data_IF_039476801723
#
_entry.id   IF_039476801723
#
_cell.length_a   1.000
_cell.length_b   1.000
_cell.length_c   1.000
_cell.angle_alpha   90.00
_cell.angle_beta   90.00
_cell.angle_gamma   90.00
#
_symmetry.space_group_name_H-M   'P 1'
#
loop_
_entity.id
_entity.type
_entity.pdbx_description
1 polymer ?
#
# COMPACT_ATOMS: atom_id res chain seq x y z
N UNK A 1 -17.58 -38.44 -20.26
CA UNK A 1 -16.23 -37.54 -20.09
C UNK A 1 -15.44 -38.37 -18.92
N UNK A 2 -15.87 -39.40 -18.58
CA UNK A 2 -14.91 -39.41 -17.45
C UNK A 2 -13.62 -40.53 -17.64
N UNK A 3 -13.72 -41.39 -18.91
CA UNK A 3 -12.88 -42.00 -19.73
C UNK A 3 -12.05 -41.27 -20.38
N UNK A 4 -12.25 -40.05 -21.15
CA UNK A 4 -11.19 -38.99 -21.34
C UNK A 4 -10.19 -38.49 -20.68
N UNK A 5 -10.77 -38.12 -19.00
CA UNK A 5 -10.12 -38.36 -18.15
C UNK A 5 -8.77 -39.22 -17.49
N UNK A 6 -9.74 -40.08 -17.96
CA UNK A 6 -8.58 -41.44 -17.32
C UNK A 6 -7.15 -41.41 -18.08
N UNK A 7 -8.06 -41.21 -19.71
CA UNK A 7 -6.93 -41.34 -20.99
C UNK A 7 -5.67 -40.34 -20.68
N UNK A 8 -5.89 -38.99 -20.40
CA UNK A 8 -5.28 -38.04 -19.88
C UNK A 8 -4.22 -38.25 -18.86
N UNK A 9 -4.51 -38.80 -17.67
CA UNK A 9 -4.13 -38.95 -16.14
C UNK A 9 -2.90 -40.62 -16.76
N UNK A 10 -3.46 -41.25 -16.95
CA UNK A 10 -2.71 -42.34 -17.74
C UNK A 10 -1.56 -41.68 -18.58
N UNK A 11 -1.66 -41.01 -19.55
CA UNK A 11 -1.00 -40.29 -20.55
C UNK A 11 0.21 -39.42 -19.74
N UNK A 12 -0.01 -38.97 -18.51
CA UNK A 12 0.48 -37.69 -17.45
C UNK A 12 1.68 -39.05 -16.79
N UNK A 13 1.21 -40.08 -16.56
CA UNK A 13 1.78 -41.04 -15.59
C UNK A 13 3.03 -41.57 -16.46
N UNK A 14 2.75 -41.85 -17.71
CA UNK A 14 3.77 -42.48 -18.91
C UNK A 14 4.57 -41.12 -19.02
N UNK A 15 4.40 -40.05 -19.14
CA UNK A 15 5.20 -39.33 -19.55
C UNK A 15 6.12 -38.82 -18.16
N UNK A 16 5.61 -39.09 -16.80
CA UNK A 16 6.11 -39.16 -15.58
C UNK A 16 7.35 -40.41 -15.43
N UNK A 17 6.89 -41.52 -16.01
CA UNK A 17 7.59 -42.91 -15.99
C UNK A 17 8.62 -42.32 -17.13
N UNK A 18 8.45 -41.46 -18.23
CA UNK A 18 9.42 -41.73 -19.48
C UNK A 18 10.60 -40.63 -18.55
N UNK A 19 10.31 -39.87 -17.64
CA UNK A 19 11.26 -38.63 -17.08
C UNK A 19 11.01 -37.70 -18.34
N UNK A 20 9.81 -37.53 -19.07
CA UNK A 20 9.34 -36.23 -19.71
C UNK A 20 8.85 -34.84 -19.10
N UNK A 21 8.35 -35.37 -17.92
CA UNK A 21 7.88 -34.39 -16.93
C UNK A 21 8.50 -34.60 -15.56
N UNK A 22 8.72 -33.37 -14.36
CA UNK A 22 9.11 -33.82 -13.17
C UNK A 22 7.64 -33.99 -12.49
N UNK A 23 8.19 -34.53 -11.14
CA UNK A 23 6.94 -35.00 -10.31
C UNK A 23 6.35 -33.58 -9.81
N UNK A 24 6.86 -32.45 -10.14
CA UNK A 24 6.10 -31.36 -9.21
C UNK A 24 5.66 -30.47 -10.91
N UNK A 25 5.31 -30.94 -11.95
CA UNK A 25 4.49 -30.62 -13.32
C UNK A 25 3.62 -31.79 -13.33
N UNK A 26 3.66 -33.16 -12.73
CA UNK A 26 2.98 -34.14 -12.96
C UNK A 26 1.66 -33.89 -11.82
N UNK A 27 2.25 -34.06 -10.43
CA UNK A 27 1.35 -32.93 -9.50
C UNK A 27 -0.08 -31.55 -10.07
N UNK A 28 0.71 -30.88 -10.95
CA UNK A 28 -0.25 -29.64 -11.27
C UNK A 28 -1.35 -29.94 -12.23
N UNK A 29 -0.36 -30.63 -12.90
CA UNK A 29 -1.37 -31.23 -14.56
C UNK A 29 -2.50 -32.18 -13.54
N UNK A 30 -1.88 -32.89 -13.29
CA UNK A 30 -3.18 -34.25 -12.15
C UNK A 30 -4.65 -33.32 -11.87
N UNK A 31 -3.87 -32.02 -10.58
CA UNK A 31 -4.74 -31.53 -9.71
C UNK A 31 -6.05 -30.67 -10.75
N UNK A 32 -5.44 -30.15 -11.81
CA UNK A 32 -5.75 -29.19 -12.75
C UNK A 32 -6.95 -30.08 -13.59
N UNK A 33 -6.49 -31.41 -13.84
CA UNK A 33 -7.70 -33.07 -14.13
C UNK A 33 -8.27 -32.96 -13.42
N UNK A 34 -8.72 -32.18 -11.85
CA UNK A 34 -9.64 -32.33 -11.19
C UNK A 34 -9.39 -33.66 -10.12
N UNK A 35 -8.12 -34.61 -10.24
CA UNK A 35 -7.41 -35.38 -9.36
C UNK A 35 -7.19 -34.50 -7.97
N UNK A 36 -7.70 -35.60 -6.51
CA UNK A 36 -7.43 -34.76 -5.63
C UNK A 36 -6.03 -35.16 -5.16
N UNK A 37 -5.15 -34.53 -4.31
CA UNK A 37 -3.78 -33.84 -3.96
C UNK A 37 -3.30 -35.49 -3.64
N UNK A 38 -3.87 -36.00 -2.71
CA UNK A 38 -3.58 -37.18 -2.22
C UNK A 38 -3.30 -38.46 -3.34
N UNK A 39 -4.85 -38.43 -3.92
CA UNK A 39 -4.72 -39.64 -5.59
C UNK A 39 -3.40 -39.01 -5.97
N UNK A 40 -3.19 -37.47 -6.69
CA UNK A 40 -2.19 -37.54 -7.69
C UNK A 40 -0.33 -37.94 -6.38
N UNK A 41 -0.42 -37.56 -5.61
CA UNK A 41 1.21 -37.73 -5.01
C UNK A 41 0.86 -39.24 -4.78
N UNK A 42 0.19 -39.92 -4.50
CA UNK A 42 0.00 -41.97 -4.87
C UNK A 42 0.01 -42.09 -6.19
N UNK A 43 -0.29 -41.39 -7.20
CA UNK A 43 0.12 -41.25 -9.05
C UNK A 43 1.33 -41.15 -9.08
N UNK A 44 2.14 -40.09 -8.46
CA UNK A 44 3.52 -39.74 -8.35
C UNK A 44 4.81 -40.42 -7.85
N UNK A 45 4.14 -41.65 -6.93
CA UNK A 45 5.17 -42.33 -6.42
C UNK A 45 5.88 -43.39 -6.95
N UNK A 46 5.54 -43.55 -8.22
CA UNK A 46 5.99 -44.72 -9.66
C UNK A 46 7.26 -43.97 -10.42
N UNK A 47 7.49 -42.48 -10.35
CA UNK A 47 8.53 -42.22 -10.66
C UNK A 47 10.03 -42.40 -10.55
N UNK A 48 10.59 -42.88 -11.70
CA UNK A 48 12.00 -43.39 -11.33
C UNK A 48 12.59 -42.59 -10.71
N UNK A 49 13.38 -42.81 -9.69
CA UNK A 49 14.74 -42.66 -8.80
C UNK A 49 15.47 -42.00 -9.30
N UNK A 50 15.97 -40.43 -9.26
CA UNK A 50 16.90 -40.50 -10.03
C UNK A 50 18.77 -41.31 -10.05
N UNK A 51 19.56 -41.34 -11.10
CA UNK A 51 20.48 -41.61 -10.93
C UNK A 51 21.13 -40.75 -10.18
N UNK A 52 22.36 -41.45 -8.98
CA UNK A 52 23.60 -40.05 -8.79
C UNK A 52 24.32 -39.90 -9.43
N UNK A 53 24.24 -38.54 -9.48
CA UNK A 53 24.82 -37.75 -10.38
C UNK A 53 26.05 -37.61 -9.66
N UNK A 54 27.37 -37.52 -10.16
CA UNK A 54 28.90 -37.73 -9.77
C UNK A 54 29.34 -36.75 -8.53
N UNK A 55 29.42 -37.36 -7.09
CA UNK A 55 29.86 -35.90 -6.46
C UNK A 55 30.85 -35.22 -6.70
N UNK A 56 30.86 -33.80 -6.82
CA UNK A 56 31.98 -33.00 -6.60
C UNK A 56 32.77 -33.29 -5.06
N UNK A 57 34.16 -33.56 -5.63
CA UNK A 57 35.21 -34.13 -4.58
C UNK A 57 34.77 -33.25 -2.93
N UNK A 58 34.94 -33.48 -2.35
CA UNK A 58 34.62 -33.06 -0.94
C UNK A 58 35.40 -32.05 -0.76
N UNK A 59 35.21 -30.91 -0.99
CA UNK A 59 35.97 -29.83 -0.20
C UNK A 59 35.63 -29.73 1.40
N UNK A 60 36.51 -28.91 1.97
CA UNK A 60 36.78 -28.63 3.47
C UNK A 60 35.17 -28.69 4.17
N UNK A 61 34.18 -28.79 4.58
CA UNK A 61 33.08 -28.95 4.78
C UNK A 61 32.58 -27.24 5.42
N UNK A 62 31.17 -27.51 4.70
CA UNK A 62 30.43 -26.37 4.21
C UNK A 62 30.64 -25.84 6.01
N UNK A 63 31.13 -24.39 5.99
CA UNK A 63 30.78 -23.42 7.16
C UNK A 63 29.23 -23.42 7.37
N UNK A 64 29.15 -23.73 8.86
CA UNK A 64 27.90 -23.86 9.77
C UNK A 64 27.02 -22.53 8.93
N UNK A 65 26.10 -22.94 8.48
CA UNK A 65 24.67 -22.03 8.16
C UNK A 65 25.06 -20.81 8.88
N UNK A 66 25.51 -19.89 8.23
CA UNK A 66 25.83 -18.25 8.59
C UNK A 66 24.56 -17.79 9.09
N UNK A 67 24.58 -17.27 10.17
CA UNK A 67 23.27 -16.24 10.62
C UNK A 67 22.33 -15.66 9.34
N UNK A 68 21.56 -15.62 9.52
CA UNK A 68 20.75 -14.85 8.54
C UNK A 68 21.18 -13.59 8.52
N UNK A 69 21.78 -13.04 7.06
CA UNK A 69 22.63 -11.21 7.73
C UNK A 69 21.72 -10.71 8.65
N UNK A 70 22.37 -9.94 9.56
CA UNK A 70 21.03 -9.37 10.38
C UNK A 70 20.53 -8.50 9.44
N UNK A 71 19.43 -8.03 9.81
CA UNK A 71 18.68 -7.37 8.99
C UNK A 71 19.89 -5.71 8.75
N UNK A 72 20.07 -5.33 7.51
CA UNK A 72 20.74 -4.04 7.01
C UNK A 72 20.51 -3.38 8.27
N UNK A 73 21.43 -2.33 8.65
CA UNK A 73 21.09 -1.73 10.07
C UNK A 73 20.76 -0.65 9.58
N UNK A 74 19.17 -0.77 10.42
CA UNK A 74 18.18 0.38 9.95
C UNK A 74 18.87 1.72 10.12
N UNK A 75 19.22 2.01 8.49
CA UNK A 75 19.66 3.53 8.95
C UNK A 75 18.71 4.12 9.65
N UNK A 76 18.67 4.92 10.75
CA UNK A 76 18.42 5.96 10.95
C UNK A 76 17.39 7.29 10.30
N UNK A 77 16.43 7.06 9.87
CA UNK A 77 15.89 7.74 9.33
C UNK A 77 15.84 9.09 9.49
N UNK A 78 16.53 10.01 9.00
CA UNK A 78 16.08 11.63 10.06
C UNK A 78 14.56 12.19 9.06
N UNK A 79 13.90 12.60 10.19
CA UNK A 79 12.80 12.70 9.84
C UNK A 79 12.82 14.37 9.42
N UNK A 80 12.33 14.37 8.61
CA UNK A 80 12.30 15.84 7.29
C UNK A 80 11.23 16.43 6.93
N UNK A 81 11.26 17.50 7.93
CA UNK A 81 10.49 19.09 7.04
C UNK A 81 10.08 19.53 6.05
N UNK A 82 8.92 20.18 4.96
CA UNK A 82 9.08 20.92 4.55
C UNK A 82 8.81 19.84 3.19
N UNK A 83 8.81 18.29 3.33
CA UNK A 83 8.75 17.35 2.20
C UNK A 83 7.39 16.97 2.16
N UNK A 84 7.16 16.64 0.93
CA UNK A 84 5.21 15.77 0.77
C UNK A 84 5.44 14.59 0.08
N UNK A 85 4.32 13.59 0.33
CA UNK A 85 4.55 12.76 -0.91
C UNK A 85 4.39 12.83 -2.96
N UNK A 86 5.27 12.19 -3.31
CA UNK A 86 5.24 12.50 -4.47
C UNK A 86 4.92 10.89 -5.44
N UNK A 87 3.89 11.12 -6.12
CA UNK A 87 3.27 9.57 -6.92
C UNK A 87 3.55 9.62 -8.49
N UNK A 88 3.98 8.67 -8.75
CA UNK A 88 4.31 8.23 -9.87
C UNK A 88 3.74 7.14 -10.47
N UNK A 89 2.42 7.14 -11.36
CA UNK A 89 1.53 5.99 -11.44
C UNK A 89 2.18 5.28 -12.94
N UNK A 90 3.22 5.76 -13.37
CA UNK A 90 3.93 4.91 -14.21
C UNK A 90 4.43 3.31 -13.66
N UNK A 91 4.67 3.77 -12.41
CA UNK A 91 5.45 2.77 -11.29
C UNK A 91 4.88 2.20 -10.72
N UNK A 92 3.59 2.52 -10.15
CA UNK A 92 2.69 1.90 -8.99
C UNK A 92 2.14 0.57 -9.35
N UNK A 93 2.20 -0.67 -8.74
CA UNK A 93 1.43 -1.62 -8.86
C UNK A 93 -0.10 -1.70 -8.36
N UNK A 94 -0.37 -1.15 -7.72
CA UNK A 94 -1.75 -0.41 -6.78
C UNK A 94 -2.07 -1.85 -6.01
N UNK A 95 -0.49 -2.25 -4.92
CA UNK A 95 -0.23 -3.42 -4.13
C UNK A 95 -0.67 -3.28 -3.16
N UNK A 96 -1.47 -2.09 -2.66
CA UNK A 96 -2.17 -1.82 -1.01
C UNK A 96 -0.97 -1.56 -0.09
N UNK A 97 0.39 -1.92 -0.03
CA UNK A 97 0.89 -1.88 1.07
C UNK A 97 1.47 -0.79 1.77
N UNK A 98 1.47 0.56 0.82
CA UNK A 98 1.56 1.78 1.83
C UNK A 98 0.07 2.16 2.50
N UNK A 99 -1.02 1.65 2.01
CA UNK A 99 -2.17 1.62 2.71
C UNK A 99 -2.44 1.27 3.90
N UNK A 100 -1.98 -0.41 4.12
CA UNK A 100 -1.70 -1.82 4.82
C UNK A 100 -1.03 -0.84 6.07
N UNK A 101 0.34 -0.65 5.51
CA UNK A 101 1.35 -0.22 6.76
C UNK A 101 0.96 1.40 7.25
N UNK A 102 0.58 1.87 6.40
CA UNK A 102 -0.38 3.58 6.90
C UNK A 102 -1.46 3.05 8.46
N UNK A 103 -2.58 1.99 7.57
CA UNK A 103 -3.84 1.42 8.70
C UNK A 103 -2.84 0.91 9.79
N UNK A 104 -2.45 -0.04 9.77
CA UNK A 104 -1.75 -0.33 11.13
C UNK A 104 -1.23 0.38 11.37
N UNK A 105 -0.18 1.48 11.57
CA UNK A 105 0.27 2.30 11.84
C UNK A 105 -0.36 3.18 12.87
N UNK A 106 -1.81 3.91 12.59
CA UNK A 106 -2.72 4.46 13.04
C UNK A 106 -3.57 3.97 13.94
N UNK A 107 -4.22 2.62 13.13
CA UNK A 107 -4.78 2.04 14.44
C UNK A 107 -4.33 1.35 15.58
N UNK A 108 -2.65 0.78 15.50
CA UNK A 108 -2.25 0.49 16.97
C UNK A 108 -2.53 1.79 17.45
N UNK A 109 -1.94 3.19 16.96
CA UNK A 109 -1.67 4.05 17.81
C UNK A 109 -2.87 4.32 18.73
N UNK A 110 -4.22 4.58 17.68
CA UNK A 110 -5.42 5.29 18.57
C UNK A 110 -6.19 4.21 19.52
N UNK A 111 -5.75 3.28 18.98
CA UNK A 111 -7.10 1.76 19.10
C UNK A 111 -6.30 0.06 19.25
N UNK A 112 -5.13 0.26 19.84
CA UNK A 112 -4.33 -0.82 20.03
C UNK A 112 -4.95 -2.11 20.31
N UNK A 113 -6.01 -2.34 21.10
CA UNK A 113 -6.55 -3.09 21.83
C UNK A 113 -8.01 -3.56 20.65
N UNK A 114 -8.30 -2.94 20.22
CA UNK A 114 -9.86 -3.00 18.91
C UNK A 114 -9.02 -3.40 17.81
N UNK A 115 -7.92 -3.33 17.63
CA UNK A 115 -7.26 -3.63 16.36
C UNK A 115 -6.30 -4.99 16.40
N UNK A 116 -6.09 -5.23 17.40
CA UNK A 116 -4.72 -6.04 17.51
C UNK A 116 -4.58 -7.49 16.69
N UNK A 117 -5.83 -7.96 16.32
CA UNK A 117 -6.12 -9.01 15.41
C UNK A 117 -6.73 -8.67 14.02
N UNK A 118 -6.97 -7.43 13.48
CA UNK A 118 -7.83 -7.13 12.35
C UNK A 118 -6.94 -6.45 11.77
N UNK A 119 -6.75 -6.33 10.28
CA UNK A 119 -6.21 -4.76 9.31
C UNK A 119 -7.24 -4.46 9.01
N UNK A 120 -7.60 -3.31 9.26
CA UNK A 120 -8.83 -2.17 8.70
C UNK A 120 -8.07 -0.59 7.93
N UNK A 121 -8.70 -1.16 7.04
CA UNK A 121 -8.09 0.23 5.92
C UNK A 121 -8.80 1.46 5.93
N UNK A 122 -9.92 1.44 6.32
CA UNK A 122 -10.61 2.37 6.78
C UNK A 122 -9.98 3.61 7.81
N UNK A 123 -8.60 2.95 9.16
CA UNK A 123 -7.68 3.97 9.28
C UNK A 123 -6.39 4.51 8.45
N UNK A 124 -6.12 4.26 7.62
CA UNK A 124 -5.11 4.41 6.42
C UNK A 124 -5.63 5.96 6.01
N UNK A 125 -5.05 6.90 5.65
CA UNK A 125 -4.82 7.86 5.12
C UNK A 125 -4.39 8.45 4.11
N UNK A 126 -3.80 7.30 3.46
CA UNK A 126 -3.49 7.06 1.74
C UNK A 126 -4.12 5.52 1.46
N UNK A 127 -5.29 6.34 0.18
CA UNK A 127 -5.92 5.39 -0.76
C UNK A 127 -5.32 5.23 -1.89
N UNK A 128 -5.03 3.82 -2.60
CA UNK A 128 -4.77 3.72 -3.94
C UNK A 128 -5.90 2.80 -4.18
N UNK A 129 -6.47 3.48 -4.99
CA UNK A 129 -8.11 3.54 -5.87
C UNK A 129 -7.53 2.45 -6.99
N UNK A 130 -7.61 1.37 -7.92
CA UNK A 130 -7.56 0.73 -8.77
C UNK A 130 -8.71 0.79 -9.74
N UNK A 131 -8.83 1.50 -10.90
CA UNK A 131 -9.67 1.68 -11.93
C UNK A 131 -9.00 1.10 -13.33
N UNK A 132 -10.35 1.25 -14.54
CA UNK A 132 -9.16 0.37 -15.52
C UNK A 132 -7.47 0.57 -16.19
N UNK A 133 -7.20 0.10 -15.91
CA UNK A 133 -5.97 -0.05 -15.94
C UNK A 133 -4.65 1.32 -15.67
N UNK A 134 -5.45 2.00 -14.98
CA UNK A 134 -4.74 3.31 -14.25
C UNK A 134 -4.94 3.31 -12.40
N UNK A 135 -3.82 2.85 -11.88
CA UNK A 135 -3.66 2.95 -10.45
C UNK A 135 -3.78 4.60 -9.95
N UNK A 136 -4.42 4.88 -9.23
CA UNK A 136 -4.68 6.29 -8.54
C UNK A 136 -4.05 6.18 -6.82
N UNK A 137 -3.49 7.07 -6.65
CA UNK A 137 -3.48 7.27 -4.93
C UNK A 137 -4.03 8.80 -4.51
N UNK A 138 -4.86 8.50 -3.73
CA UNK A 138 -5.60 9.45 -3.03
C UNK A 138 -4.54 9.60 -2.25
N UNK A 139 -4.40 10.77 -1.22
CA UNK A 139 -3.60 11.16 -0.05
C UNK A 139 -3.66 12.92 0.11
N UNK A 140 -3.94 13.37 1.43
CA UNK A 140 -3.73 14.27 1.69
C UNK A 140 -2.69 15.19 0.98
N UNK A 141 -2.73 16.21 0.10
CA UNK A 141 -1.97 16.88 -0.95
C UNK A 141 -1.33 18.38 -0.25
N UNK A 142 -1.46 18.05 1.27
CA UNK A 142 -1.08 19.65 1.75
C UNK A 142 -1.40 21.05 0.89
N UNK A 143 -2.94 21.41 1.01
CA UNK A 143 -3.10 22.40 -0.08
C UNK A 143 -3.06 23.55 0.96
N UNK A 144 -2.67 24.61 0.63
CA UNK A 144 -2.51 25.88 1.44
C UNK A 144 -3.06 26.79 0.33
N UNK A 145 -4.28 27.74 1.27
CA UNK A 145 -4.55 28.79 0.81
C UNK A 145 -4.02 30.01 0.30
N UNK A 146 -4.49 30.67 -0.82
CA UNK A 146 -3.60 32.10 -1.69
C UNK A 146 -3.60 33.08 -0.69
N UNK A 147 -2.55 33.61 -0.02
CA UNK A 147 -2.98 34.87 1.31
C UNK A 147 -3.48 35.94 0.25
N UNK A 148 -2.98 36.11 -0.69
CA UNK A 148 -3.41 37.43 -1.61
C UNK A 148 -4.82 37.24 -2.34
N UNK A 149 -5.47 36.17 -2.19
CA UNK A 149 -6.40 35.77 -3.28
C UNK A 149 -7.30 35.92 -2.58
N UNK A 150 -7.50 34.52 -1.45
CA UNK A 150 -7.97 34.09 -0.57
C UNK A 150 -7.80 34.11 0.60
N UNK A 151 -7.20 35.17 1.26
CA UNK A 151 -7.56 36.24 2.72
C UNK A 151 -6.35 35.05 3.74
N UNK A 152 -5.83 34.31 3.41
CA UNK A 152 -5.97 33.41 4.22
C UNK A 152 -4.35 32.00 3.87
N UNK A 153 -3.31 32.08 4.21
CA UNK A 153 -2.27 31.17 3.98
C UNK A 153 -3.15 29.30 4.66
N UNK A 154 -3.45 29.17 5.23
CA UNK A 154 -4.25 27.75 5.78
C UNK A 154 -4.34 27.18 4.79
N UNK A 155 -4.42 25.49 5.54
CA UNK A 155 -5.31 24.80 4.70
C UNK A 155 -6.38 24.72 4.69
N UNK A 156 -7.57 24.52 3.09
CA UNK A 156 -8.67 25.15 3.03
C UNK A 156 -9.78 24.54 4.23
N UNK A 157 -9.31 22.90 4.33
CA UNK A 157 -9.75 22.14 5.49
C UNK A 157 -9.73 22.38 7.42
N UNK A 158 -8.35 23.36 7.23
CA UNK A 158 -8.00 23.85 8.58
C UNK A 158 -9.01 25.22 8.66
N UNK A 159 -8.76 26.11 7.53
CA UNK A 159 -9.82 27.24 7.98
C UNK A 159 -11.52 27.08 7.77
N UNK A 160 -12.26 25.86 7.26
CA UNK A 160 -13.53 26.06 7.39
C UNK A 160 -13.45 24.86 8.91
N UNK A 161 -12.80 24.36 10.03
CA UNK A 161 -12.91 24.25 10.76
C UNK A 161 -13.12 24.90 12.04
N UNK A 162 -14.77 24.70 12.45
CA UNK A 162 -15.12 25.08 13.64
C UNK A 162 -14.80 25.32 15.03
N UNK A 163 -14.29 24.38 15.15
CA UNK A 163 -13.40 23.88 16.74
C UNK A 163 -12.02 24.10 16.35
N UNK A 164 -10.70 24.75 15.63
CA UNK A 164 -9.77 24.66 15.26
C UNK A 164 -9.14 23.36 15.52
N UNK A 165 -9.62 22.25 15.21
CA UNK A 165 -9.31 20.70 15.85
C UNK A 165 -7.83 20.32 14.60
N UNK A 166 -8.13 20.98 13.67
CA UNK A 166 -6.77 20.67 12.30
C UNK A 166 -5.66 21.76 12.68
N UNK A 167 -4.91 21.25 13.41
CA UNK A 167 -3.63 22.26 13.67
C UNK A 167 -2.05 21.41 13.03
N UNK A 168 -1.43 22.58 12.68
CA UNK A 168 0.06 22.32 12.51
C UNK A 168 1.11 22.29 13.90
N UNK A 169 1.70 21.68 13.34
CA UNK A 169 2.84 20.71 14.90
C UNK A 169 3.49 21.25 14.14
N UNK A 170 4.61 22.31 15.20
CA UNK A 170 6.07 22.69 14.69
C UNK A 170 7.07 21.50 14.74
N UNK A 171 8.30 22.17 14.31
CA UNK A 171 9.44 21.11 14.39
C UNK A 171 9.84 21.02 15.71
N UNK A 172 10.22 19.77 16.29
CA UNK A 172 10.88 19.80 17.56
C UNK A 172 9.78 19.16 18.62
N UNK A 173 8.66 19.19 18.46
CA UNK A 173 6.93 19.16 18.47
C UNK A 173 5.83 17.88 18.68
N UNK A 174 5.11 17.01 18.93
CA UNK A 174 4.49 16.19 18.64
C UNK A 174 5.21 14.82 19.05
N UNK A 175 4.53 13.63 18.14
CA UNK A 175 5.25 12.45 18.93
C UNK A 175 5.98 11.94 17.52
N UNK A 176 6.83 11.44 17.70
CA UNK A 176 8.34 11.10 16.68
C UNK A 176 7.31 9.84 15.91
N UNK A 177 7.65 10.02 14.84
CA UNK A 177 7.32 9.07 13.30
C UNK A 177 5.45 8.92 13.50
N UNK A 178 5.05 10.38 13.91
CA UNK A 178 3.34 10.25 13.87
C UNK A 178 2.76 11.61 13.53
N UNK A 179 3.72 12.51 14.39
CA UNK A 179 2.87 14.10 14.42
C UNK A 179 4.66 15.44 14.61
N UNK A 180 4.21 16.22 14.15
CA UNK A 180 5.19 17.46 14.03
C UNK A 180 6.09 17.50 12.59
N UNK A 181 7.32 17.76 12.86
CA UNK A 181 7.74 18.54 12.00
C UNK A 181 7.19 19.67 10.80
N UNK A 182 6.52 20.45 11.23
CA UNK A 182 5.02 21.13 10.60
C UNK A 182 4.39 20.81 9.98
N UNK A 183 3.65 19.75 9.98
CA UNK A 183 2.94 19.01 9.74
C UNK A 183 1.86 19.09 10.43
N UNK A 184 0.53 18.87 9.57
CA UNK A 184 -1.12 18.99 9.89
C UNK A 184 -1.43 17.52 11.06
N UNK A 185 -1.56 17.97 11.84
CA UNK A 185 -2.42 16.71 12.44
C UNK A 185 -3.91 16.85 13.12
N UNK A 186 -4.75 15.97 13.87
CA UNK A 186 -6.18 16.48 14.30
C UNK A 186 -6.15 16.27 15.66
N UNK A 187 -6.25 17.27 15.94
CA UNK A 187 -7.20 17.50 17.93
C UNK A 187 -7.74 16.57 18.12
N UNK A 188 -7.88 15.25 18.21
CA UNK A 188 -8.64 14.36 18.74
C UNK A 188 -10.05 14.87 19.44
N UNK A 189 -9.62 15.74 20.91
CA UNK A 189 -10.36 16.39 22.22
C UNK A 189 -11.35 17.18 21.34
N UNK A 190 -10.85 18.11 20.47
CA UNK A 190 -11.33 19.35 19.89
C UNK A 190 -12.47 19.07 18.46
N UNK A 191 -12.22 17.85 18.19
CA UNK A 191 -12.70 17.32 16.72
C UNK A 191 -13.96 16.58 17.21
N UNK A 192 -15.37 17.25 16.53
CA UNK A 192 -16.42 16.70 17.18
C UNK A 192 -16.97 15.56 16.20
N UNK A 193 -16.38 14.88 15.52
CA UNK A 193 -16.33 13.71 14.78
C UNK A 193 -17.51 13.67 13.53
N UNK A 194 -17.38 12.85 12.58
CA UNK A 194 -18.18 13.34 11.38
C UNK A 194 -19.72 13.14 11.42
N UNK A 195 -20.49 12.57 12.99
CA UNK A 195 -21.45 12.27 13.09
C UNK A 195 -21.98 13.98 13.71
N UNK A 196 -21.57 14.47 13.71
CA UNK A 196 -21.31 16.16 14.40
C UNK A 196 -21.66 17.15 13.62
N UNK A 197 -19.95 16.75 12.39
CA UNK A 197 -19.43 17.75 11.49
C UNK A 197 -18.39 17.31 10.70
N UNK A 198 -19.07 17.65 9.49
CA UNK A 198 -18.59 17.00 8.61
C UNK A 198 -17.38 17.94 7.71
N UNK A 199 -17.72 19.03 7.95
CA UNK A 199 -17.14 20.68 7.14
C UNK A 199 -15.82 20.19 5.99
N UNK A 200 -14.20 19.67 6.97
CA UNK A 200 -13.48 19.80 6.85
C UNK A 200 -13.69 18.43 5.27
N UNK A 201 -13.84 17.19 5.79
CA UNK A 201 -14.43 16.55 4.24
C UNK A 201 -14.96 17.45 3.55
N UNK A 202 -16.28 18.40 3.57
CA UNK A 202 -16.82 19.08 2.28
C UNK A 202 -16.18 19.54 1.69
N UNK A 203 -15.30 20.80 2.12
CA UNK A 203 -14.52 21.58 1.65
C UNK A 203 -13.22 20.93 0.51
N UNK A 204 -12.98 19.41 0.79
CA UNK A 204 -11.90 18.99 0.73
C UNK A 204 -12.27 17.92 -0.18
N UNK A 205 -13.44 17.31 -0.22
CA UNK A 205 -13.62 16.61 -1.11
C UNK A 205 -14.47 17.40 -2.94
N UNK A 206 -15.09 18.83 -2.36
CA UNK A 206 -15.76 19.34 -3.10
C UNK A 206 -14.78 20.50 -4.42
N UNK A 207 -14.14 20.56 -3.50
CA UNK A 207 -12.58 21.71 -3.88
C UNK A 207 -11.57 21.29 -4.57
N UNK A 208 -10.96 20.29 -3.45
CA UNK A 208 -9.41 19.48 -3.87
C UNK A 208 -9.53 18.10 -3.86
N UNK A 209 -8.53 18.00 -2.99
CA UNK A 209 -8.06 16.26 -3.85
C UNK A 209 -8.77 15.19 -2.89
N UNK A 210 -10.04 15.23 -1.76
CA UNK A 210 -10.72 14.27 -0.92
C UNK A 210 -9.65 13.88 -0.31
N UNK A 211 -8.79 14.39 0.60
CA UNK A 211 -7.65 14.09 1.15
C UNK A 211 -8.07 13.64 2.74
N UNK A 212 -9.22 13.86 3.24
CA UNK A 212 -9.95 13.52 4.33
C UNK A 212 -10.35 12.44 5.12
N UNK A 213 -10.17 11.71 6.16
CA UNK A 213 -11.11 10.53 6.24
C UNK A 213 -11.43 10.57 7.78
N UNK A 214 -12.30 9.05 8.14
CA UNK A 214 -12.75 9.74 9.32
C UNK A 214 -12.42 7.99 10.00
N UNK A 215 -11.93 8.00 11.73
CA UNK A 215 -11.30 6.79 12.07
C UNK A 215 -12.88 5.81 12.58
N UNK A 216 -13.15 4.33 11.78
CA UNK A 216 -14.15 3.79 11.91
C UNK A 216 -14.82 3.61 13.29
N UNK A 217 -13.95 4.25 14.57
CA UNK A 217 -14.57 3.55 15.50
C UNK A 217 -15.17 5.05 16.56
N UNK A 218 -14.40 5.98 16.12
CA UNK A 218 -14.41 7.35 17.15
C UNK A 218 -15.53 8.53 16.37
N UNK A 219 -15.22 8.02 14.76
CA UNK A 219 -15.63 9.20 13.44
C UNK A 219 -15.06 10.04 13.30
N UNK A 220 -13.82 10.24 14.44
CA UNK A 220 -13.00 11.29 14.40
C UNK A 220 -12.38 11.39 12.66
N UNK A 221 -11.99 12.90 12.46
CA UNK A 221 -10.63 13.27 11.19
C UNK A 221 -9.88 12.81 11.14
N UNK A 222 -9.00 12.68 10.19
CA UNK A 222 -8.28 11.66 9.96
C UNK A 222 -7.66 12.14 8.88
N UNK A 223 -6.12 13.04 9.06
CA UNK A 223 -5.49 13.45 7.86
C UNK A 223 -3.94 13.11 7.48
N UNK A 224 -3.76 12.79 6.31
CA UNK A 224 -2.22 12.61 6.33
C UNK A 224 -1.31 13.68 7.42
N UNK A 225 -0.74 13.25 8.29
CA UNK A 225 0.29 14.07 8.81
C UNK A 225 1.79 13.71 8.49
N UNK A 226 1.65 13.19 7.01
CA UNK A 226 3.31 12.53 6.91
C UNK A 226 4.15 12.22 8.14
N UNK A 227 3.84 11.32 8.80
CA UNK A 227 4.23 10.46 10.13
C UNK A 227 5.29 11.33 10.68
N UNK A 228 4.65 12.65 10.80
CA UNK A 228 6.61 13.31 11.57
C UNK A 228 7.68 13.52 10.65
N UNK A 229 7.20 13.96 9.46
CA UNK A 229 8.43 13.70 8.20
C UNK A 229 9.00 12.23 8.55
N UNK A 230 8.45 10.89 8.70
CA UNK A 230 9.06 9.81 8.55
C UNK A 230 7.92 8.51 7.75
N UNK A 231 7.36 9.02 6.61
CA UNK A 231 6.12 8.09 6.45
C UNK A 231 6.15 6.93 5.78
N UNK A 232 5.59 6.17 6.72
CA UNK A 232 5.79 4.78 6.73
C UNK A 232 4.78 3.78 5.31
N UNK A 233 4.11 4.47 4.33
CA UNK A 233 3.59 3.97 3.16
C UNK A 233 5.11 4.43 2.10
N UNK A 234 5.72 5.28 2.69
CA UNK A 234 7.23 5.82 1.62
C UNK A 234 7.90 3.97 1.42
N UNK A 235 8.08 3.95 2.96
CA UNK A 235 9.26 2.56 3.38
C UNK A 235 8.74 1.31 3.17
N UNK A 236 7.32 1.04 2.82
CA UNK A 236 6.14 0.13 2.69
C UNK A 236 6.21 0.11 0.98
N UNK A 237 6.13 0.98 0.44
CA UNK A 237 6.58 0.97 -0.74
C UNK A 237 7.62 -0.02 -2.08
N UNK A 238 7.24 -1.03 -2.39
CA UNK A 238 8.28 -2.02 -2.75
C UNK A 238 8.95 -1.53 -3.69
N UNK A 239 8.04 -0.70 -4.86
CA UNK A 239 8.70 0.21 -6.04
C UNK A 239 8.91 1.85 -5.65
N UNK A 240 10.28 2.01 -5.71
CA UNK A 240 11.37 3.00 -5.02
C UNK A 240 10.61 4.36 -5.62
N UNK A 241 10.57 4.29 -7.00
CA UNK A 241 10.20 5.33 -7.21
C UNK A 241 8.78 5.90 -7.27
N UNK A 242 7.76 4.69 -7.16
CA UNK A 242 6.46 4.68 -7.12
C UNK A 242 5.59 5.59 -6.35
N UNK A 243 6.16 5.78 -5.14
CA UNK A 243 5.95 6.51 -4.01
C UNK A 243 7.25 7.67 -3.21
N UNK A 244 7.54 8.47 -3.14
CA UNK A 244 8.90 9.07 -2.89
C UNK A 244 8.54 10.32 -1.97
N UNK A 245 9.27 10.33 -0.61
CA UNK A 245 9.19 11.74 -0.20
C UNK A 245 10.54 13.31 -0.29
N UNK A 246 9.81 14.17 -0.73
CA UNK A 246 10.67 15.01 -1.75
C UNK A 246 10.36 16.22 -1.25
N UNK A 247 11.27 17.13 -0.99
CA UNK A 247 11.22 18.60 -1.03
C UNK A 247 9.76 19.43 -1.38
N UNK A 248 8.59 20.31 -0.96
CA UNK A 248 7.68 20.92 -1.63
C UNK A 248 8.38 21.66 -2.28
N UNK A 249 8.43 21.58 -3.51
CA UNK A 249 8.43 22.32 -4.56
C UNK A 249 7.35 23.47 -5.66
N UNK A 250 5.80 23.12 -4.88
CA UNK A 250 4.94 23.78 -5.13
C UNK A 250 3.51 23.12 -4.22
N UNK A 251 2.68 24.66 -4.19
CA UNK A 251 1.76 24.50 -3.37
C UNK A 251 0.78 22.57 -4.03
N UNK A 252 0.17 22.08 -2.25
CA UNK A 252 -0.31 20.82 -3.17
C UNK A 252 -1.57 21.14 -4.14
N UNK A 253 -2.14 22.24 -3.42
CA UNK A 253 -3.34 22.56 -4.50
C UNK A 253 -3.52 22.22 -5.97
N UNK A 254 -2.21 22.53 -6.73
CA UNK A 254 -2.10 21.95 -7.91
C UNK A 254 -2.44 20.45 -8.28
N UNK A 255 -1.96 19.55 -7.22
CA UNK A 255 -2.05 18.73 -7.40
C UNK A 255 -3.77 18.26 -6.67
N UNK A 256 -4.25 18.50 -6.02
CA UNK A 256 -5.38 18.48 -5.49
C UNK A 256 -6.72 17.77 -6.33
N UNK A 257 -6.73 16.80 -6.97
CA UNK A 257 -7.81 16.63 -8.26
C UNK A 257 -8.77 15.42 -7.35
N UNK A 258 -10.02 15.39 -7.15
CA UNK A 258 -10.86 14.24 -6.59
C UNK A 258 -10.38 13.31 -7.82
N UNK A 259 -10.59 11.70 -7.13
CA UNK A 259 -10.26 10.73 -7.25
C UNK A 259 -10.57 10.52 -8.67
N UNK A 260 -11.77 10.26 -9.17
CA UNK A 260 -12.14 10.16 -10.51
C UNK A 260 -11.91 11.44 -11.73
N UNK A 261 -11.26 12.44 -11.43
CA UNK A 261 -10.84 13.70 -12.29
C UNK A 261 -9.48 13.22 -12.24
N UNK A 262 -8.83 12.97 -11.59
CA UNK A 262 -7.34 12.16 -11.17
C UNK A 262 -7.44 10.91 -12.44
N UNK A 263 -8.08 10.07 -12.41
CA UNK A 263 -8.00 8.93 -12.95
C UNK A 263 -8.28 9.10 -14.45
N UNK A 264 -9.26 10.20 -14.87
CA UNK A 264 -9.48 10.24 -16.29
C UNK A 264 -8.39 11.18 -16.87
N UNK A 265 -7.67 12.17 -16.11
CA UNK A 265 -6.87 13.33 -16.61
C UNK A 265 -5.21 11.88 -16.71
N UNK A 266 -5.00 11.27 -15.65
CA UNK A 266 -3.61 9.94 -16.10
C UNK A 266 -4.20 9.24 -17.27
N UNK A 267 -5.65 8.50 -17.37
CA UNK A 267 -6.08 7.49 -17.93
C UNK A 267 -5.58 7.75 -19.84
N UNK A 268 -6.07 9.93 -19.99
CA UNK A 268 -5.76 10.09 -21.18
C UNK A 268 -4.46 10.66 -21.29
N UNK A 269 -3.46 10.83 -20.06
CA UNK A 269 -1.86 11.13 -20.58
C UNK A 269 -1.45 10.11 -20.93
N UNK A 270 -2.11 8.39 -20.55
CA UNK A 270 -1.01 7.29 -20.69
C UNK A 270 -1.64 6.85 -21.67
N UNK A 271 -2.46 6.84 -22.44
CA UNK A 271 -3.39 5.74 -23.72
C UNK A 271 -3.73 7.42 -24.43
N UNK A 272 -3.34 8.17 -24.15
CA UNK A 272 -3.26 9.74 -25.71
C UNK A 272 -5.18 9.71 -26.06
N UNK A 273 -6.02 9.10 -25.00
CA UNK A 273 -7.40 8.96 -25.48
C UNK A 273 -8.33 9.10 -23.93
N UNK A 274 -9.23 9.53 -24.03
CA UNK A 274 -10.26 9.74 -23.33
C UNK A 274 -10.89 8.57 -22.96
N UNK A 275 -11.73 8.10 -21.83
CA UNK A 275 -12.30 6.54 -22.07
C UNK A 275 -13.85 6.88 -22.36
N UNK A 276 -14.73 5.96 -23.36
CA UNK A 276 -15.91 6.14 -24.04
C UNK A 276 -16.48 5.36 -23.09
N UNK A 277 -17.68 5.43 -21.84
CA UNK A 277 -18.17 4.95 -21.03
C UNK A 277 -19.73 5.32 -20.97
#
# INVERSE_FOLDING_TARGET
>A
MEERLHELISELQEQLRQGKIGRREFLRYSTLLGVSLGAAEALASCAPKPAPEATPTVGPAPPAPTEAPAPPPVVEKEAKAGHMLRFNPAVCTGCLLCAVACAEKWATEYFPEETKDVVNLEFSRIRPMRSQYVDVVNVCTYCTLIAWAEGSDKAPCQQVCPEDAIIVVPEGEGKEGFTGMGYMTIDRDKCQGIDLCGRCLEVCEDQFGSGISYDPIEGKAQICSMCGGLPACVDACPEPTALQFVPLMTNGRYFANPPEAYFELLYAKIFGKRRDL
#
